data_IF_281280778732
#
_entry.id   IF_281280778732
#
_cell.length_a   1.000
_cell.length_b   1.000
_cell.length_c   1.000
_cell.angle_alpha   90.00
_cell.angle_beta   90.00
_cell.angle_gamma   90.00
#
_symmetry.space_group_name_H-M   'P 1'
#
loop_
_entity.id
_entity.type
_entity.pdbx_description
1 polymer ?
#
# COMPACT_ATOMS: atom_id res chain seq x y z
N UNK A 1 -11.18 -6.09 -2.94
CA UNK A 1 -10.75 -4.80 -1.93
C UNK A 1 -10.86 -3.82 -2.64
N UNK A 2 -10.65 -2.48 -2.23
CA UNK A 2 -10.45 -1.16 -3.19
C UNK A 2 -9.00 -1.49 -3.21
N UNK A 3 -8.12 -2.57 -3.54
CA UNK A 3 -6.86 -2.83 -3.96
C UNK A 3 -6.96 -3.26 -5.66
N UNK A 4 -5.89 -2.44 -6.62
CA UNK A 4 -6.27 -2.76 -7.98
C UNK A 4 -5.10 -4.16 -7.79
N UNK A 5 -6.28 -5.65 -8.52
CA UNK A 5 -5.32 -6.78 -8.80
C UNK A 5 -4.97 -7.12 -10.07
N UNK A 6 -3.66 -7.58 -10.52
CA UNK A 6 -3.49 -7.83 -11.65
C UNK A 6 -2.57 -7.19 -12.29
N UNK A 7 -1.55 -6.36 -11.21
CA UNK A 7 -0.68 -5.40 -11.67
C UNK A 7 0.56 -6.48 -11.90
N UNK A 8 1.51 -6.27 -13.18
CA UNK A 8 2.83 -6.53 -13.50
C UNK A 8 3.61 -7.16 -11.87
N UNK A 9 4.14 -8.01 -11.82
CA UNK A 9 5.50 -8.08 -10.70
C UNK A 9 4.42 -7.76 -9.66
N UNK A 10 3.18 -8.23 -8.99
CA UNK A 10 1.98 -8.26 -8.07
C UNK A 10 2.92 -9.26 -7.20
N UNK A 11 3.37 -8.85 -5.49
CA UNK A 11 3.99 -10.37 -4.66
C UNK A 11 2.48 -9.95 -3.74
N UNK A 12 1.92 -9.46 -3.59
CA UNK A 12 0.44 -9.23 -3.00
C UNK A 12 -0.75 -8.30 -3.35
N UNK A 13 -1.95 -9.01 -3.09
CA UNK A 13 -3.12 -7.58 -3.72
C UNK A 13 -2.54 -6.35 -3.57
N UNK A 14 -2.54 -5.28 -4.91
CA UNK A 14 -2.05 -4.14 -4.43
C UNK A 14 -0.92 -3.72 -3.84
N UNK A 15 0.20 -4.74 -4.09
CA UNK A 15 1.55 -4.49 -3.91
C UNK A 15 2.50 -5.13 -4.95
N UNK A 16 3.71 -4.47 -5.60
CA UNK A 16 3.96 -4.86 -7.11
C UNK A 16 5.68 -4.55 -6.05
N UNK A 17 6.79 -5.41 -6.87
CA UNK A 17 7.78 -5.15 -6.60
C UNK A 17 8.62 -5.17 -7.99
N UNK A 18 8.90 -4.41 -8.84
CA UNK A 18 9.55 -4.70 -10.23
C UNK A 18 11.02 -4.76 -10.10
N UNK A 19 11.77 -5.29 -10.99
CA UNK A 19 12.82 -5.13 -11.23
C UNK A 19 13.54 -4.30 -12.21
N UNK A 20 13.99 -3.36 -12.04
CA UNK A 20 14.74 -2.12 -12.90
C UNK A 20 16.16 -2.22 -13.53
N UNK A 21 16.78 -3.30 -13.75
CA UNK A 21 17.64 -3.52 -13.68
C UNK A 21 19.08 -3.50 -12.55
N UNK A 22 20.55 -3.50 -13.44
CA UNK A 22 21.83 -2.87 -12.81
C UNK A 22 22.38 -2.41 -13.54
N UNK A 23 22.91 -0.96 -12.80
CA UNK A 23 23.06 0.14 -13.44
C UNK A 23 25.02 -0.22 -13.61
N UNK A 24 25.83 1.31 -14.62
CA UNK A 24 26.81 0.50 -15.17
C UNK A 24 27.86 0.69 -13.34
N UNK A 25 27.58 1.04 -12.51
CA UNK A 25 28.13 1.04 -10.91
C UNK A 25 27.58 -0.43 -10.08
N UNK A 26 27.34 -1.54 -11.12
CA UNK A 26 26.74 -2.69 -9.85
C UNK A 26 25.26 -2.34 -9.42
N UNK A 27 25.16 -1.27 -9.22
CA UNK A 27 23.45 -0.95 -8.33
C UNK A 27 22.54 -1.64 -9.09
N UNK A 28 22.17 -3.08 -7.92
CA UNK A 28 20.78 -3.37 -8.03
C UNK A 28 19.48 -2.75 -7.94
N UNK A 29 18.76 -1.98 -8.71
CA UNK A 29 17.42 -1.28 -9.04
C UNK A 29 15.77 -2.10 -8.79
N UNK A 30 15.36 -1.62 -7.33
CA UNK A 30 14.06 -1.84 -7.68
C UNK A 30 12.66 -1.18 -7.62
N UNK A 31 11.66 -1.00 -8.30
CA UNK A 31 10.42 -0.02 -7.97
C UNK A 31 9.41 -1.03 -7.47
N UNK A 32 9.43 -0.77 -6.16
CA UNK A 32 7.92 -1.40 -5.00
C UNK A 32 6.83 -0.29 -5.17
N UNK A 33 5.73 -0.42 -5.76
CA UNK A 33 4.78 0.49 -5.52
C UNK A 33 3.46 0.18 -4.73
N UNK A 34 2.93 0.22 -3.94
CA UNK A 34 1.60 -0.18 -3.10
C UNK A 34 0.10 0.98 -3.48
N UNK A 35 -0.94 0.35 -3.84
CA UNK A 35 -1.69 0.60 -4.30
C UNK A 35 -3.10 0.25 -3.87
N UNK A 36 -3.07 1.49 -2.82
CA UNK A 36 -4.32 1.06 -1.89
C UNK A 36 -5.36 2.24 -1.58
N UNK A 37 -6.28 1.95 -1.37
CA UNK A 37 -7.74 3.01 -1.23
C UNK A 37 -8.37 2.42 0.09
N UNK A 38 -9.76 2.93 0.85
CA UNK A 38 -10.33 3.15 1.25
C UNK A 38 -11.57 3.94 1.29
N UNK A 39 -13.01 3.09 0.96
CA UNK A 39 -14.12 4.15 1.16
C UNK A 39 -15.37 3.36 1.84
N UNK A 40 -15.67 4.62 2.44
CA UNK A 40 -16.95 4.17 3.69
C UNK A 40 -18.11 3.76 2.60
N UNK A 41 -18.58 2.66 2.98
CA UNK A 41 -19.83 3.00 2.18
C UNK A 41 -21.13 2.86 2.70
N UNK A 42 -20.88 3.34 4.14
CA UNK A 42 -22.06 4.28 5.13
C UNK A 42 -21.71 5.36 5.87
N UNK A 43 -22.18 6.35 6.28
CA UNK A 43 -21.22 7.46 6.99
C UNK A 43 -21.72 6.89 8.59
N UNK A 44 -22.17 5.81 8.46
CA UNK A 44 -21.88 5.14 10.30
C UNK A 44 -20.71 3.90 10.45
N UNK A 45 -20.59 3.39 9.14
CA UNK A 45 -19.28 2.13 9.57
C UNK A 45 -17.86 3.14 9.95
N UNK A 46 -17.91 3.81 10.36
CA UNK A 46 -16.20 4.48 11.17
C UNK A 46 -16.81 5.43 12.51
N UNK A 47 -16.58 4.86 13.17
CA UNK A 47 -16.76 5.77 15.06
C UNK A 47 -15.11 6.42 14.57
N UNK A 48 -14.70 7.87 14.71
CA UNK A 48 -13.64 8.32 15.75
C UNK A 48 -13.67 8.57 16.92
N UNK A 49 -13.08 7.92 18.29
CA UNK A 49 -12.32 8.56 19.04
C UNK A 49 -11.49 9.55 19.35
N UNK A 50 -12.50 11.08 19.81
CA UNK A 50 -11.41 12.09 19.59
C UNK A 50 -11.21 12.51 21.60
N UNK A 51 -10.17 12.99 21.70
CA UNK A 51 -9.34 12.88 23.32
C UNK A 51 -9.19 11.37 24.18
N UNK A 52 -8.61 10.63 23.60
CA UNK A 52 -8.28 9.34 23.89
C UNK A 52 -7.09 9.62 24.95
N UNK A 53 -7.52 9.52 26.37
CA UNK A 53 -7.04 9.54 26.85
C UNK A 53 -5.53 8.36 27.03
N UNK A 54 -4.64 7.74 26.92
CA UNK A 54 -4.06 6.67 26.81
C UNK A 54 -3.12 6.97 28.87
N UNK A 55 -4.07 6.65 29.50
CA UNK A 55 -3.28 6.79 31.03
C UNK A 55 -1.61 6.25 30.95
N UNK A 56 -1.24 6.67 32.13
CA UNK A 56 0.47 6.22 32.65
C UNK A 56 0.41 5.48 33.84
#
# INVERSE_FOLDING_TARGET
GLHQTGIPDEIQPGLNARFMGIDEKAIISYLVSAYFSVAVLVPDALGILEDVEIGH
#
